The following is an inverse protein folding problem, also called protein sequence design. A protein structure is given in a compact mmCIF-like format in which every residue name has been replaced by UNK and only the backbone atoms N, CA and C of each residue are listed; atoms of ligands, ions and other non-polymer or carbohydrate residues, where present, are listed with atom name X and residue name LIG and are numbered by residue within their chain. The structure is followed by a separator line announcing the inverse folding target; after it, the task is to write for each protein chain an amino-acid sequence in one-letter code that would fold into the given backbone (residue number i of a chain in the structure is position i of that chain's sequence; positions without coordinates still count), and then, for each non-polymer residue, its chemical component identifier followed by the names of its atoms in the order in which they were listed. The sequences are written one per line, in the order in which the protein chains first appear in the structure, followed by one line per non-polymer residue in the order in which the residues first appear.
data_IF_821695944758
#
_entry.id   IF_821695944758
#
_cell.length_a   1.000
_cell.length_b   1.000
_cell.length_c   1.000
_cell.angle_alpha   90.00
_cell.angle_beta   90.00
_cell.angle_gamma   90.00
#
_symmetry.space_group_name_H-M   'P 1'
#
loop_
_entity.id
_entity.type
_entity.pdbx_description
1 polymer ?
#
# COMPACT_ATOMS: atom_id res chain seq x y z
N UNK A 1 59.99 28.32 19.54
CA UNK A 1 59.59 27.27 18.48
C UNK A 1 58.13 27.10 18.17
N UNK A 2 57.72 27.71 17.13
CA UNK A 2 56.60 27.72 16.00
C UNK A 2 55.82 26.32 15.82
N UNK A 3 54.87 25.51 16.02
CA UNK A 3 54.04 24.38 15.73
C UNK A 3 53.71 24.53 14.29
N UNK A 4 54.88 23.34 13.60
CA UNK A 4 54.16 23.37 12.49
C UNK A 4 52.71 23.05 12.38
N UNK A 5 52.21 23.61 11.68
CA UNK A 5 50.71 22.97 10.98
C UNK A 5 50.67 21.87 10.10
N UNK A 6 50.43 20.43 10.76
CA UNK A 6 50.82 19.88 9.30
C UNK A 6 48.87 19.35 8.48
N UNK A 7 49.17 19.80 7.60
CA UNK A 7 48.18 19.78 6.59
C UNK A 7 47.70 18.95 5.89
N UNK A 8 46.86 18.51 6.47
CA UNK A 8 45.87 16.74 6.31
C UNK A 8 45.53 16.94 5.01
N UNK A 9 45.72 16.30 3.56
CA UNK A 9 45.35 16.36 2.59
C UNK A 9 44.10 15.10 2.45
N UNK A 10 43.35 15.77 2.37
CA UNK A 10 42.15 14.75 2.05
C UNK A 10 41.33 14.21 0.59
N UNK A 11 41.57 13.47 0.29
CA UNK A 11 40.41 13.11 -1.26
C UNK A 11 39.50 13.50 -1.07
N UNK A 12 38.58 14.05 -2.33
CA UNK A 12 36.98 14.43 -2.46
C UNK A 12 36.46 13.45 -3.00
N UNK A 13 35.17 12.70 -2.57
CA UNK A 13 34.32 11.86 -3.56
C UNK A 13 33.81 12.25 -4.62
N UNK A 14 34.54 13.08 -4.61
CA UNK A 14 33.31 14.06 -6.41
C UNK A 14 31.63 14.08 -6.79
N UNK A 15 30.87 14.15 -5.50
CA UNK A 15 29.82 13.87 -5.20
C UNK A 15 29.06 14.41 -6.32
N UNK A 16 27.79 14.14 -6.95
CA UNK A 16 27.09 15.65 -7.95
C UNK A 16 26.58 16.43 -6.64
N UNK A 17 25.73 17.72 -7.01
CA UNK A 17 25.09 18.14 -5.97
C UNK A 17 23.29 17.49 -6.29
N UNK A 18 23.22 17.91 -5.22
CA UNK A 18 21.81 17.40 -5.07
C UNK A 18 20.63 18.13 -6.41
N UNK A 19 19.89 17.18 -6.91
CA UNK A 19 19.12 17.04 -8.48
C UNK A 19 18.15 18.26 -8.12
N UNK A 20 17.39 18.54 -6.69
CA UNK A 20 16.74 20.24 -6.35
C UNK A 20 17.24 20.88 -5.78
N UNK A 21 17.18 22.08 -6.33
CA UNK A 21 17.73 23.22 -5.31
C UNK A 21 16.88 23.52 -4.32
N UNK A 22 17.35 24.30 -3.36
CA UNK A 22 16.71 24.55 -1.91
C UNK A 22 15.87 25.70 -2.60
N UNK A 23 15.78 26.41 -3.23
CA UNK A 23 14.93 27.33 -3.13
C UNK A 23 13.63 26.76 -4.28
N UNK A 24 13.60 25.90 -5.36
CA UNK A 24 12.78 24.79 -5.80
C UNK A 24 12.00 23.88 -4.77
N UNK A 25 12.41 23.69 -3.83
CA UNK A 25 11.78 22.67 -3.11
C UNK A 25 11.00 24.09 -2.22
N UNK A 26 11.30 25.32 -1.84
CA UNK A 26 10.57 26.23 -1.37
C UNK A 26 9.48 26.71 -1.64
N UNK A 27 9.57 26.61 -3.27
CA UNK A 27 8.61 27.24 -4.27
C UNK A 27 7.47 25.77 -4.36
N UNK A 28 7.40 24.98 -3.98
CA UNK A 28 6.51 23.86 -4.32
C UNK A 28 5.49 24.61 -3.38
N UNK A 29 4.10 24.77 -4.37
CA UNK A 29 2.74 24.68 -3.82
C UNK A 29 1.98 23.62 -3.72
N UNK A 30 0.65 23.39 -3.16
CA UNK A 30 0.51 22.31 -3.30
C UNK A 30 -1.30 22.94 -3.59
N UNK A 31 -1.56 22.85 -4.80
CA UNK A 31 -3.16 23.22 -5.06
C UNK A 31 -4.13 21.96 -4.20
N UNK A 32 -3.81 20.78 -3.83
CA UNK A 32 -5.08 20.05 -3.60
C UNK A 32 -5.36 20.45 -2.29
N UNK A 33 -4.70 20.91 -1.11
CA UNK A 33 -5.20 20.84 0.29
C UNK A 33 -6.30 21.67 0.28
N UNK A 34 -7.17 22.34 -0.67
CA UNK A 34 -7.70 22.67 -0.45
C UNK A 34 -9.33 22.13 -0.30
N UNK A 35 -10.65 22.58 1.21
CA UNK A 35 -11.38 21.86 1.34
C UNK A 35 -12.28 21.11 0.20
N UNK A 36 -12.50 21.64 -1.18
CA UNK A 36 -12.85 20.45 -1.80
C UNK A 36 -12.45 19.36 -2.82
N UNK A 37 -11.33 19.24 -2.73
CA UNK A 37 -10.45 17.67 -2.47
C UNK A 37 -10.67 17.06 -1.68
N UNK A 38 -10.95 17.45 -0.35
CA UNK A 38 -11.07 16.91 1.35
C UNK A 38 -12.32 16.23 1.07
N UNK A 39 -13.44 17.01 0.74
CA UNK A 39 -14.78 16.46 0.77
C UNK A 39 -14.82 15.95 -0.63
N UNK A 40 -13.81 15.69 -1.43
CA UNK A 40 -14.64 14.83 -2.79
C UNK A 40 -13.94 13.69 -2.59
N UNK A 41 -12.86 13.51 -1.55
CA UNK A 41 -12.08 12.32 -1.38
C UNK A 41 -12.64 11.50 -0.36
N UNK A 42 -13.69 12.19 0.62
CA UNK A 42 -14.35 11.80 1.33
C UNK A 42 -15.85 11.09 0.35
N UNK A 43 -15.93 11.66 -0.18
CA UNK A 43 -17.43 11.55 -0.63
C UNK A 43 -16.77 9.53 -1.39
N UNK A 44 -15.66 9.94 -2.15
CA UNK A 44 -15.18 8.88 -3.10
C UNK A 44 -14.77 7.44 -2.31
N UNK A 45 -14.36 7.51 -0.73
CA UNK A 45 -14.39 6.87 0.20
C UNK A 45 -15.41 6.20 0.59
N UNK A 46 -16.24 6.41 0.65
CA UNK A 46 -18.10 6.20 1.17
C UNK A 46 -18.53 5.18 0.06
N UNK A 47 -18.33 5.66 -0.99
CA UNK A 47 -18.74 4.80 -2.35
C UNK A 47 -17.91 3.76 -2.62
N UNK A 48 -16.62 3.55 -2.25
CA UNK A 48 -15.43 2.21 -2.39
C UNK A 48 -15.88 1.58 -1.22
N UNK A 49 -16.01 2.14 -0.01
CA UNK A 49 -16.98 0.93 0.74
C UNK A 49 -18.18 0.54 0.37
N UNK A 50 -19.18 1.33 0.11
CA UNK A 50 -20.22 0.98 -0.34
C UNK A 50 -19.72 0.04 -1.53
N UNK A 51 -18.90 -0.03 -2.71
CA UNK A 51 -18.54 -1.44 -3.29
C UNK A 51 -18.07 -2.71 -3.16
N UNK A 52 -17.53 -2.06 -1.49
CA UNK A 52 -17.11 -3.27 -0.96
C UNK A 52 -18.34 -3.85 -0.21
N UNK A 53 -19.30 -3.42 0.40
CA UNK A 53 -20.26 -3.64 1.28
C UNK A 53 -21.29 -4.59 -0.01
N UNK A 54 -21.22 -4.18 -1.04
CA UNK A 54 -22.15 -5.00 -2.29
C UNK A 54 -20.90 -6.08 -3.03
N UNK A 55 -20.20 -6.21 -2.48
CA UNK A 55 -19.20 -7.10 -3.60
C UNK A 55 -19.22 -8.36 -2.58
N UNK A 56 -20.51 -9.56 -3.23
CA UNK A 56 -20.29 -10.76 -2.39
C UNK A 56 -19.23 -12.08 -2.42
N UNK A 57 -18.89 -11.75 -4.08
CA UNK A 57 -18.10 -12.78 -5.09
C UNK A 57 -16.67 -12.69 -3.94
N UNK A 58 -16.41 -13.93 -3.78
CA UNK A 58 -14.75 -14.08 -2.55
C UNK A 58 -13.86 -13.16 -4.01
N UNK A 59 -13.55 -13.77 -4.87
CA UNK A 59 -12.65 -13.25 -6.19
C UNK A 59 -12.92 -11.60 -6.12
N UNK A 60 -13.90 -11.41 -6.68
CA UNK A 60 -14.16 -9.59 -6.64
C UNK A 60 -13.65 -8.76 -5.34
N UNK A 61 -14.08 -9.78 -3.96
CA UNK A 61 -13.56 -8.96 -3.33
C UNK A 61 -11.62 -8.87 -2.97
N UNK A 62 -11.26 -9.95 -3.43
CA UNK A 62 -9.52 -10.50 -3.35
C UNK A 62 -9.23 -9.27 -4.65
N UNK A 63 -10.09 -8.86 -6.09
CA UNK A 63 -9.79 -7.91 -6.87
C UNK A 63 -9.78 -6.76 -6.33
N UNK A 64 -10.67 -6.13 -5.45
CA UNK A 64 -10.66 -5.03 -4.95
C UNK A 64 -9.75 -4.90 -4.48
N UNK A 65 -9.04 -5.64 -3.00
CA UNK A 65 -8.06 -5.51 -2.32
C UNK A 65 -6.81 -5.37 -2.88
N UNK A 66 -6.30 -6.11 -4.03
CA UNK A 66 -5.23 -6.36 -4.75
C UNK A 66 -5.51 -4.39 -5.60
N UNK A 67 -6.63 -4.05 -5.99
CA UNK A 67 -6.64 -2.92 -6.90
C UNK A 67 -5.98 -1.63 -6.08
N UNK A 68 -6.98 -1.49 -4.54
CA UNK A 68 -6.67 -0.68 -3.18
C UNK A 68 -5.06 -0.69 -2.83
N UNK A 69 -4.46 -1.78 -2.89
CA UNK A 69 -3.08 -1.64 -2.50
C UNK A 69 -2.07 -1.50 -3.90
N UNK A 70 -2.24 -1.83 -4.77
CA UNK A 70 -1.74 -1.12 -6.12
C UNK A 70 -1.68 0.50 -6.35
N UNK A 71 -2.91 0.94 -5.96
CA UNK A 71 -3.34 2.34 -6.35
C UNK A 71 -2.61 3.12 -5.15
N UNK A 72 -1.78 2.43 -3.87
CA UNK A 72 -1.57 2.80 -2.73
C UNK A 72 -2.72 3.37 -1.96
N UNK A 73 -3.79 3.16 -2.03
CA UNK A 73 -4.74 3.74 -0.95
C UNK A 73 -5.67 2.88 -0.35
N UNK A 74 -4.73 1.80 0.42
CA UNK A 74 -5.41 0.86 0.48
C UNK A 74 -5.34 1.24 2.16
N UNK A 75 -4.88 2.01 2.81
CA UNK A 75 -4.46 2.20 4.07
C UNK A 75 -5.96 3.78 4.58
N UNK A 76 -6.46 3.49 3.25
CA UNK A 76 -7.98 4.20 3.85
C UNK A 76 -8.77 2.76 4.51
N UNK A 77 -8.66 1.88 4.31
CA UNK A 77 -9.65 0.63 4.49
C UNK A 77 -8.92 -1.05 4.91
N UNK A 78 -8.25 -0.40 5.43
CA UNK A 78 -7.51 -1.48 6.63
C UNK A 78 -8.46 -2.14 6.90
N UNK A 79 -8.98 -2.02 8.07
CA UNK A 79 -10.33 -2.85 8.73
C UNK A 79 -11.28 -3.40 7.65
N UNK A 80 -11.69 -2.71 6.75
CA UNK A 80 -12.39 -3.35 5.87
C UNK A 80 -12.12 -4.74 5.10
N UNK A 81 -10.27 -4.79 4.89
CA UNK A 81 -9.14 -5.70 4.20
C UNK A 81 -8.93 -6.69 4.71
N UNK A 82 -8.90 -6.42 6.33
CA UNK A 82 -8.53 -7.01 7.47
C UNK A 82 -9.75 -7.69 8.02
N UNK A 83 -11.31 -7.63 7.77
CA UNK A 83 -12.63 -8.25 7.59
C UNK A 83 -12.65 -9.71 6.74
N UNK A 84 -11.93 -9.17 5.53
CA UNK A 84 -12.94 -9.55 4.12
C UNK A 84 -11.53 -11.27 4.09
N UNK A 85 -10.06 -10.62 4.26
CA UNK A 85 -9.09 -11.38 4.84
C UNK A 85 -9.22 -13.07 5.80
N UNK A 86 -10.09 -11.91 6.68
CA UNK A 86 -10.07 -13.12 8.04
C UNK A 86 -11.37 -13.67 7.57
N UNK A 87 -11.97 -13.95 7.33
CA UNK A 87 -13.53 -14.20 6.56
C UNK A 87 -12.97 -15.44 5.97
N UNK A 88 -11.94 -14.89 4.59
CA UNK A 88 -11.70 -16.04 3.27
C UNK A 88 -10.90 -17.03 4.40
N UNK A 89 -9.72 -16.55 5.02
CA UNK A 89 -8.47 -17.73 5.62
C UNK A 89 -9.02 -18.45 6.65
N UNK A 90 -10.64 -18.32 7.12
CA UNK A 90 -11.77 -18.99 8.09
C UNK A 90 -12.11 -20.43 7.34
N UNK A 91 -12.30 -19.79 6.30
CA UNK A 91 -13.48 -20.45 4.65
C UNK A 91 -12.06 -21.42 4.73
N UNK A 92 -11.07 -21.58 4.65
CA UNK A 92 -9.86 -21.88 4.22
C UNK A 92 -9.74 -23.01 4.78
N UNK A 93 -9.72 -22.59 6.29
CA UNK A 93 -8.94 -23.35 7.93
C UNK A 93 -10.42 -24.31 7.45
N UNK A 94 -11.21 -24.19 7.53
CA UNK A 94 -12.63 -25.22 7.66
C UNK A 94 -12.63 -26.14 6.95
N UNK A 95 -12.06 -26.44 5.72
CA UNK A 95 -11.50 -27.65 4.98
C UNK A 95 -13.48 -27.23 3.97
N UNK A 96 -13.64 -26.54 3.82
CA UNK A 96 -15.22 -26.46 3.13
C UNK A 96 -14.72 -26.58 1.57
N UNK A 97 -14.88 -27.75 0.54
CA UNK A 97 -14.41 -28.28 -0.32
C UNK A 97 -15.30 -27.10 -1.67
N UNK A 98 -16.22 -26.59 -0.83
CA UNK A 98 -17.31 -25.49 -2.07
C UNK A 98 -16.75 -24.76 -2.05
N UNK A 99 -15.93 -23.95 -1.19
CA UNK A 99 -15.38 -23.02 -0.61
C UNK A 99 -14.02 -22.57 -1.58
N UNK A 100 -13.44 -23.45 -2.09
CA UNK A 100 -12.04 -23.31 -2.40
C UNK A 100 -11.95 -22.76 -3.73
N UNK A 101 -11.42 -21.61 -4.39
CA UNK A 101 -11.81 -20.83 -5.45
C UNK A 101 -10.99 -21.81 -6.58
N UNK A 102 -11.23 -22.67 -7.01
CA UNK A 102 -10.93 -23.93 -8.22
C UNK A 102 -9.80 -23.17 -9.12
N UNK A 103 -9.80 -21.86 -9.39
CA UNK A 103 -8.99 -21.73 -10.25
C UNK A 103 -7.79 -20.87 -9.90
N UNK A 104 -6.68 -21.01 -10.76
CA UNK A 104 -5.33 -20.45 -10.28
C UNK A 104 -4.98 -19.54 -10.25
N UNK A 105 -5.79 -18.83 -10.70
CA UNK A 105 -5.29 -16.90 -10.76
C UNK A 105 -6.02 -16.66 -9.39
N UNK A 106 -7.08 -17.25 -8.68
CA UNK A 106 -7.77 -16.76 -7.82
C UNK A 106 -6.76 -16.82 -6.50
N UNK A 107 -6.64 -18.89 -6.65
CA UNK A 107 -5.66 -19.38 -5.53
C UNK A 107 -4.79 -18.72 -5.40
N UNK A 108 -3.68 -18.18 -6.16
CA UNK A 108 -2.72 -17.65 -6.35
C UNK A 108 -2.97 -15.93 -5.96
N UNK A 109 -3.59 -15.21 -6.42
CA UNK A 109 -4.23 -14.21 -5.62
C UNK A 109 -4.53 -13.94 -3.93
N UNK A 110 -5.26 -14.48 -3.52
CA UNK A 110 -5.72 -14.92 -2.19
C UNK A 110 -4.65 -15.84 -1.40
N UNK A 111 -3.43 -16.64 -1.66
CA UNK A 111 -2.49 -16.90 -0.81
C UNK A 111 -1.45 -15.59 -0.62
N UNK A 112 -1.60 -14.97 -2.21
CA UNK A 112 -0.33 -13.72 -1.66
C UNK A 112 -1.00 -12.94 -0.82
N UNK A 113 -2.54 -12.13 -0.81
CA UNK A 113 -3.20 -11.53 0.14
C UNK A 113 -3.09 -11.97 1.28
N UNK A 114 -3.21 -12.93 1.54
CA UNK A 114 -3.14 -13.69 2.91
C UNK A 114 -1.75 -13.68 3.71
N UNK A 115 -0.57 -13.66 2.56
CA UNK A 115 1.10 -14.23 3.11
C UNK A 115 1.34 -12.58 3.62
N UNK A 116 0.52 -11.90 2.89
CA UNK A 116 1.00 -10.10 2.62
C UNK A 116 0.23 -9.30 3.90
N UNK A 117 -0.48 -10.12 4.40
CA UNK A 117 -1.60 -9.20 5.79
C UNK A 117 -1.42 -10.19 6.97
N UNK A 118 -0.32 -11.25 6.90
CA UNK A 118 0.67 -11.86 8.16
C UNK A 118 0.19 -13.20 8.47
N UNK A 119 -1.24 -13.75 7.65
CA UNK A 119 -2.20 -15.35 7.67
C UNK A 119 -0.94 -16.16 7.11
N UNK A 120 -1.07 -17.32 8.21
CA UNK A 120 -0.47 -18.47 8.22
C UNK A 120 -1.38 -19.37 6.84
N UNK A 121 -0.55 -19.22 5.92
CA UNK A 121 -1.00 -20.44 4.52
C UNK A 121 -0.01 -21.14 4.25
N UNK A 122 -0.52 -22.64 4.31
CA UNK A 122 0.28 -23.70 3.70
C UNK A 122 0.86 -23.59 2.27
N UNK A 123 1.68 -24.56 1.85
CA UNK A 123 2.57 -24.35 0.99
C UNK A 123 1.65 -25.76 -0.12
#
# INVERSE_FOLDING_TARGET
MRPCSQIVIRRSGNYKPPVWDFEYIQSLDIEYTGERYATRSSELKMQVKMIHDKTVKPLDQLELIDNLQRLGISYHFENEINQILSVINKKYSENDQQSKIKDLYATALEFRLLRQHGFKVSE
#
